data_IF_091561016760
#
_entry.id   IF_091561016760
#
_cell.length_a   1.000
_cell.length_b   1.000
_cell.length_c   1.000
_cell.angle_alpha   90.00
_cell.angle_beta   90.00
_cell.angle_gamma   90.00
#
_symmetry.space_group_name_H-M   'P 1'
#
loop_
_entity.id
_entity.type
_entity.pdbx_description
1 polymer ?
#
# COMPACT_ATOMS: atom_id res chain seq x y z
N UNK A 1 55.75 -0.54 -56.60
CA UNK A 1 54.99 -0.84 -55.50
C UNK A 1 54.79 -0.49 -54.23
N UNK A 2 53.48 0.94 -53.52
CA UNK A 2 53.22 2.13 -53.20
C UNK A 2 52.53 1.13 -51.92
N UNK A 3 52.97 0.86 -51.07
CA UNK A 3 52.30 0.25 -49.80
C UNK A 3 51.44 1.14 -49.02
N UNK A 4 50.29 1.51 -49.41
CA UNK A 4 49.43 1.90 -48.60
C UNK A 4 49.54 1.83 -47.23
N UNK A 5 50.16 2.81 -46.70
CA UNK A 5 50.20 2.66 -44.98
C UNK A 5 48.98 3.20 -43.91
N UNK A 6 48.91 2.28 -42.91
CA UNK A 6 47.53 2.07 -42.58
C UNK A 6 47.20 3.24 -41.67
N UNK A 7 45.73 3.38 -42.17
CA UNK A 7 45.25 4.77 -41.85
C UNK A 7 45.10 4.75 -40.29
N UNK A 8 45.47 5.57 -39.66
CA UNK A 8 45.25 6.14 -37.51
C UNK A 8 43.72 6.08 -37.46
N UNK A 9 43.64 5.85 -36.52
CA UNK A 9 42.38 6.37 -35.98
C UNK A 9 41.89 7.43 -35.58
N UNK A 10 42.84 8.54 -35.44
CA UNK A 10 42.72 9.83 -36.16
C UNK A 10 42.15 10.63 -37.28
N UNK A 11 42.70 9.88 -38.16
CA UNK A 11 42.30 10.04 -39.40
C UNK A 11 41.05 9.34 -39.78
N UNK A 12 40.74 8.88 -39.19
CA UNK A 12 38.91 7.89 -39.47
C UNK A 12 37.98 9.17 -38.39
N UNK A 13 38.44 9.43 -37.08
CA UNK A 13 37.74 10.60 -36.38
C UNK A 13 37.77 11.70 -36.76
N UNK A 14 38.80 12.01 -37.79
CA UNK A 14 38.25 13.01 -38.66
C UNK A 14 37.86 13.37 -39.97
N UNK A 15 37.84 12.45 -40.65
CA UNK A 15 37.03 11.97 -41.78
C UNK A 15 35.46 11.86 -41.16
N UNK A 16 35.36 11.27 -40.00
CA UNK A 16 34.01 11.28 -39.46
C UNK A 16 33.51 12.52 -39.07
N UNK A 17 34.21 13.47 -38.38
CA UNK A 17 33.84 14.99 -38.10
C UNK A 17 33.89 15.83 -39.42
N UNK A 18 34.66 15.51 -40.86
CA UNK A 18 34.63 16.18 -41.77
C UNK A 18 33.04 15.78 -42.59
N UNK A 19 32.70 14.44 -42.32
CA UNK A 19 31.30 14.02 -43.02
C UNK A 19 30.44 14.83 -42.28
N UNK A 20 30.44 15.06 -40.90
CA UNK A 20 29.14 15.56 -39.84
C UNK A 20 29.32 16.84 -40.45
N UNK A 21 30.46 17.70 -40.52
CA UNK A 21 29.96 19.04 -40.46
C UNK A 21 30.99 19.76 -41.84
N UNK A 22 30.69 18.94 -42.99
CA UNK A 22 30.77 19.32 -44.23
C UNK A 22 31.97 19.74 -44.79
N UNK A 23 32.91 19.09 -44.50
CA UNK A 23 34.54 18.70 -45.50
C UNK A 23 34.74 17.67 -46.61
N UNK A 24 35.28 17.62 -47.82
CA UNK A 24 35.19 17.20 -48.16
C UNK A 24 36.56 15.41 -47.96
N UNK A 25 35.93 14.71 -47.37
CA UNK A 25 37.18 13.31 -47.29
C UNK A 25 37.44 12.93 -48.50
N UNK A 26 39.06 12.38 -48.41
CA UNK A 26 39.78 11.88 -49.39
C UNK A 26 39.14 10.38 -49.64
N UNK A 27 39.01 9.58 -51.00
CA UNK A 27 38.40 9.00 -51.45
C UNK A 27 38.71 7.31 -50.64
N UNK A 28 39.96 7.18 -50.35
CA UNK A 28 40.42 6.12 -49.21
C UNK A 28 39.74 6.64 -47.87
N UNK A 29 39.73 7.52 -47.30
CA UNK A 29 38.88 7.43 -46.04
C UNK A 29 37.49 7.36 -46.35
N UNK A 30 36.60 7.62 -47.14
CA UNK A 30 35.19 7.69 -47.10
C UNK A 30 35.30 6.10 -46.86
N UNK A 31 36.13 5.29 -47.96
CA UNK A 31 35.62 3.55 -47.74
C UNK A 31 35.64 2.93 -46.38
N UNK A 32 37.01 3.17 -46.17
CA UNK A 32 37.08 2.83 -44.39
C UNK A 32 36.11 3.10 -43.71
N UNK A 33 35.94 4.58 -43.66
CA UNK A 33 34.67 4.83 -42.89
C UNK A 33 33.48 3.91 -43.21
N UNK A 34 33.23 4.07 -44.13
CA UNK A 34 31.74 3.12 -44.78
C UNK A 34 31.86 1.54 -43.95
N UNK A 35 33.01 1.06 -44.28
CA UNK A 35 33.27 0.07 -43.75
C UNK A 35 33.26 -0.11 -41.89
N UNK A 36 33.99 0.73 -41.47
CA UNK A 36 33.90 0.80 -40.00
C UNK A 36 32.50 1.42 -39.53
N UNK A 37 31.72 2.07 -39.92
CA UNK A 37 30.86 2.19 -39.62
C UNK A 37 29.53 1.01 -40.28
N UNK A 38 29.81 0.34 -40.83
CA UNK A 38 28.58 -1.17 -41.17
C UNK A 38 29.25 -2.35 -40.11
N UNK A 39 30.30 -2.10 -39.77
CA UNK A 39 30.21 -2.75 -38.64
C UNK A 39 30.42 -2.66 -37.18
N UNK A 40 30.04 -1.56 -36.92
CA UNK A 40 29.12 -0.85 -35.98
C UNK A 40 28.07 -0.82 -35.79
N UNK A 41 27.02 -0.40 -37.18
CA UNK A 41 25.94 -0.98 -37.15
C UNK A 41 25.86 -2.64 -37.13
N UNK A 42 26.21 -3.22 -37.84
CA UNK A 42 25.59 -5.29 -37.69
C UNK A 42 26.14 -5.44 -36.04
N UNK A 43 27.14 -4.59 -35.15
CA UNK A 43 27.47 -5.16 -33.86
C UNK A 43 26.71 -4.32 -32.70
N UNK A 44 25.99 -3.15 -32.84
CA UNK A 44 25.20 -2.56 -32.05
C UNK A 44 24.08 -3.48 -31.39
N UNK A 45 23.49 -3.96 -32.67
CA UNK A 45 22.06 -4.61 -31.61
C UNK A 45 22.74 -6.11 -31.02
N UNK A 46 23.66 -6.49 -30.73
CA UNK A 46 24.14 -7.51 -30.00
C UNK A 46 24.43 -6.35 -28.65
N UNK A 47 25.65 -5.56 -28.72
CA UNK A 47 25.84 -5.07 -27.44
C UNK A 47 24.61 -4.36 -26.68
N UNK A 48 23.32 -4.06 -27.22
CA UNK A 48 21.97 -3.68 -26.82
C UNK A 48 21.13 -4.34 -26.25
N UNK A 49 21.34 -5.65 -27.05
CA UNK A 49 20.36 -6.91 -26.20
C UNK A 49 21.41 -7.03 -25.09
N UNK A 50 22.33 -7.58 -25.71
CA UNK A 50 23.34 -8.24 -23.66
C UNK A 50 23.21 -6.54 -22.88
N UNK A 51 23.26 -5.53 -23.06
CA UNK A 51 22.81 -4.70 -22.47
C UNK A 51 21.23 -4.21 -21.31
N UNK A 52 20.78 -4.55 -22.12
CA UNK A 52 19.01 -4.91 -21.52
C UNK A 52 19.12 -6.49 -20.98
N UNK A 53 19.39 -7.49 -21.69
CA UNK A 53 19.11 -8.61 -20.93
C UNK A 53 19.68 -8.23 -19.38
N UNK A 54 21.57 -7.92 -19.00
CA UNK A 54 21.88 -7.43 -17.88
C UNK A 54 21.10 -6.35 -17.05
N UNK A 55 20.53 -5.93 -17.77
CA UNK A 55 19.45 -4.76 -16.91
C UNK A 55 17.76 -5.60 -16.81
N UNK A 56 17.39 -6.53 -17.25
CA UNK A 56 16.40 -7.02 -17.50
C UNK A 56 16.24 -8.39 -15.90
N UNK A 57 17.91 -8.41 -15.47
CA UNK A 57 17.73 -9.53 -14.58
C UNK A 57 18.14 -8.33 -13.69
N UNK A 58 18.86 -7.43 -13.52
CA UNK A 58 18.74 -7.05 -12.48
C UNK A 58 17.84 -6.09 -11.90
N UNK A 59 16.79 -5.46 -12.87
CA UNK A 59 15.50 -4.70 -12.44
C UNK A 59 14.56 -6.52 -11.73
N UNK A 60 14.54 -7.61 -12.12
CA UNK A 60 14.00 -8.70 -11.30
C UNK A 60 14.23 -8.88 -10.19
N UNK A 61 15.65 -9.09 -10.37
CA UNK A 61 15.87 -9.73 -9.02
C UNK A 61 15.95 -8.36 -7.75
N UNK A 62 15.78 -7.02 -8.23
CA UNK A 62 15.36 -5.98 -7.56
C UNK A 62 14.20 -5.81 -7.27
N UNK A 63 13.72 -6.35 -7.85
CA UNK A 63 11.93 -6.17 -7.52
C UNK A 63 11.76 -7.17 -6.71
N UNK A 64 12.26 -8.66 -6.83
CA UNK A 64 12.52 -9.51 -5.58
C UNK A 64 12.32 -8.73 -4.06
N UNK A 65 13.60 -8.23 -4.22
CA UNK A 65 14.43 -7.79 -3.29
C UNK A 65 13.20 -6.47 -2.61
N UNK A 66 12.73 -5.66 -3.03
CA UNK A 66 11.66 -4.99 -2.47
C UNK A 66 10.14 -5.53 -2.18
N UNK A 67 9.56 -6.48 -2.68
CA UNK A 67 8.72 -7.55 -2.45
C UNK A 67 9.02 -8.16 -0.93
N UNK A 68 10.14 -8.34 -0.65
CA UNK A 68 11.00 -9.50 0.68
C UNK A 68 10.95 -8.30 1.34
N UNK A 69 11.58 -6.82 1.44
CA UNK A 69 11.36 -5.84 1.90
C UNK A 69 9.91 -5.39 2.32
N UNK A 70 9.07 -5.49 2.00
CA UNK A 70 7.77 -5.12 1.70
C UNK A 70 7.02 -6.15 2.72
N UNK A 71 7.08 -7.27 2.62
CA UNK A 71 6.75 -8.02 3.23
C UNK A 71 7.24 -8.34 4.71
N UNK A 72 8.68 -8.33 4.86
CA UNK A 72 9.01 -8.20 6.28
C UNK A 72 8.67 -7.28 6.83
N UNK A 73 8.88 -5.50 6.58
CA UNK A 73 8.67 -4.37 7.13
C UNK A 73 7.27 -4.80 7.50
N UNK A 74 5.68 -5.39 6.53
CA UNK A 74 4.39 -5.31 6.75
C UNK A 74 4.31 -6.81 7.97
N UNK A 75 5.97 -7.37 8.12
CA UNK A 75 5.03 -8.23 9.48
C UNK A 75 5.68 -8.37 10.28
N UNK A 76 7.11 -6.54 10.55
CA UNK A 76 7.64 -6.46 11.79
C UNK A 76 6.53 -5.06 12.47
N UNK A 77 5.59 -4.66 11.40
CA UNK A 77 4.80 -3.44 11.72
C UNK A 77 3.64 -4.66 12.36
N UNK A 78 3.09 -5.31 11.71
CA UNK A 78 1.99 -5.76 12.34
C UNK A 78 2.39 -6.25 13.91
N UNK A 79 3.65 -7.04 14.26
CA UNK A 79 4.38 -7.45 15.50
C UNK A 79 4.67 -6.24 16.50
N UNK A 80 4.90 -5.23 15.72
CA UNK A 80 5.12 -4.04 16.88
C UNK A 80 3.87 -3.53 17.28
N UNK A 81 2.67 -3.07 16.31
CA UNK A 81 1.66 -2.95 16.36
C UNK A 81 0.79 -3.76 17.49
N UNK A 82 0.98 -5.20 17.55
CA UNK A 82 0.80 -6.05 18.70
C UNK A 82 1.54 -5.99 20.18
N UNK A 83 2.77 -5.60 19.60
CA UNK A 83 3.27 -5.32 21.49
C UNK A 83 3.17 -3.97 21.65
N UNK A 84 2.92 -2.63 21.09
CA UNK A 84 2.53 -1.37 21.23
C UNK A 84 0.62 -1.59 22.05
N UNK A 85 0.32 -2.44 21.26
CA UNK A 85 -1.11 -2.72 21.98
C UNK A 85 -1.06 -3.51 23.29
N UNK A 86 -0.15 -4.44 23.49
CA UNK A 86 -0.04 -5.33 24.40
C UNK A 86 1.01 -4.56 25.46
N UNK A 87 1.41 -3.22 25.34
CA UNK A 87 2.26 -2.59 26.62
C UNK A 87 1.29 -1.43 26.84
N UNK A 88 0.27 -1.14 25.94
CA UNK A 88 -0.64 0.17 26.23
C UNK A 88 -2.00 -0.68 26.78
N UNK A 89 -2.38 -2.14 26.72
CA UNK A 89 -3.21 -2.93 27.27
C UNK A 89 -2.27 -3.85 28.49
N UNK A 90 -1.90 -3.83 29.51
CA UNK A 90 -2.00 -4.84 30.77
C UNK A 90 -2.86 -5.85 30.70
N UNK A 91 -2.77 -6.84 30.02
CA UNK A 91 -3.94 -7.88 30.09
C UNK A 91 -4.09 -8.46 31.75
N UNK A 92 -3.90 -8.03 32.67
CA UNK A 92 -4.25 -8.06 34.15
C UNK A 92 -5.88 -7.89 34.18
N UNK A 93 -5.90 -9.18 34.10
CA UNK A 93 -8.01 -9.44 34.15
C UNK A 93 -8.43 -10.67 33.09
N UNK A 94 -8.10 -11.70 33.30
CA UNK A 94 -8.78 -12.51 33.06
C UNK A 94 -9.66 -12.86 34.22
N UNK A 95 -10.91 -12.67 33.88
CA UNK A 95 -12.14 -12.68 34.92
C UNK A 95 -12.96 -12.99 33.57
N UNK A 96 -13.12 -14.47 33.61
CA UNK A 96 -14.13 -15.44 33.43
C UNK A 96 -15.38 -14.55 34.23
N UNK A 97 -16.16 -14.29 33.56
CA UNK A 97 -17.93 -13.53 34.01
C UNK A 97 -19.06 -14.74 33.79
N UNK A 98 -18.66 -15.79 34.49
CA UNK A 98 -19.94 -16.62 34.65
C UNK A 98 -21.31 -15.26 35.72
N UNK A 99 -22.10 -15.00 34.65
CA UNK A 99 -23.17 -14.94 35.15
C UNK A 99 -24.19 -15.00 34.22
N UNK A 100 -25.62 -16.04 34.13
CA UNK A 100 -26.25 -16.55 33.28
C UNK A 100 -27.41 -15.30 33.05
N UNK A 101 -28.00 -15.53 31.98
CA UNK A 101 -29.03 -15.09 30.92
C UNK A 101 -28.66 -14.59 30.01
N UNK A 102 -29.91 -15.95 29.04
CA UNK A 102 -29.74 -15.28 27.24
C UNK A 102 -30.04 -13.91 26.59
N UNK A 103 -28.88 -13.72 25.86
CA UNK A 103 -28.97 -13.13 24.92
C UNK A 103 -27.71 -13.00 24.31
N UNK A 104 -27.99 -13.05 22.91
CA UNK A 104 -26.65 -12.96 21.59
C UNK A 104 -25.58 -12.31 22.10
N UNK A 105 -24.98 -11.44 23.37
CA UNK A 105 -23.81 -10.45 23.46
C UNK A 105 -22.46 -11.30 22.40
N UNK A 106 -22.46 -10.43 21.61
CA UNK A 106 -21.38 -10.52 20.70
C UNK A 106 -20.00 -10.11 21.66
N UNK A 107 -19.25 -10.92 21.72
CA UNK A 107 -18.05 -10.93 22.57
C UNK A 107 -16.99 -9.84 22.38
N UNK A 108 -16.97 -9.19 21.04
CA UNK A 108 -16.16 -8.37 20.88
C UNK A 108 -17.11 -7.35 21.12
N UNK A 109 -18.27 -6.77 20.97
CA UNK A 109 -18.90 -5.72 21.16
C UNK A 109 -18.90 -5.27 23.02
N UNK A 110 -18.68 -6.47 24.09
CA UNK A 110 -18.52 -6.50 25.34
C UNK A 110 -17.10 -5.40 25.41
N UNK A 111 -16.37 -6.16 24.70
CA UNK A 111 -14.64 -4.96 24.70
C UNK A 111 -14.97 -3.72 23.98
N UNK A 112 -16.04 -3.33 23.31
CA UNK A 112 -16.32 -2.06 22.98
C UNK A 112 -16.73 -0.96 24.39
N UNK A 113 -17.44 -1.30 25.23
CA UNK A 113 -18.28 -1.40 25.78
C UNK A 113 -17.03 -1.24 26.64
N UNK A 114 -15.99 -1.48 27.65
CA UNK A 114 -15.30 -1.92 28.49
C UNK A 114 -14.37 -0.40 28.00
N UNK A 115 -13.65 -0.28 26.50
CA UNK A 115 -12.95 1.02 26.24
C UNK A 115 -13.83 2.11 26.22
N UNK A 116 -15.18 1.68 25.67
CA UNK A 116 -15.82 3.67 26.13
C UNK A 116 -16.47 3.69 27.55
N UNK A 117 -16.56 3.15 28.38
CA UNK A 117 -16.40 3.49 29.38
C UNK A 117 -15.51 3.49 30.49
N UNK A 118 -14.35 3.65 29.94
CA UNK A 118 -12.98 4.19 30.69
C UNK A 118 -13.43 5.56 30.72
N UNK A 119 -12.42 6.23 31.78
CA UNK A 119 -11.76 7.23 31.82
C UNK A 119 -10.59 8.14 30.73
N UNK A 120 -9.80 7.29 30.11
CA UNK A 120 -8.59 7.35 29.06
C UNK A 120 -9.13 7.66 27.98
N UNK A 121 -8.84 8.71 27.15
CA UNK A 121 -9.13 8.87 25.72
C UNK A 121 -8.33 8.05 24.72
N UNK A 122 -8.00 7.52 25.08
CA UNK A 122 -6.81 6.30 24.18
C UNK A 122 -7.51 5.40 23.85
N UNK A 123 -8.01 4.86 25.16
CA UNK A 123 -9.51 4.07 25.03
C UNK A 123 -10.93 4.43 24.34
N UNK A 124 -11.01 5.32 24.25
CA UNK A 124 -12.02 5.92 23.52
C UNK A 124 -12.18 5.56 21.86
N UNK A 125 -10.62 6.37 21.53
CA UNK A 125 -10.29 5.97 20.08
C UNK A 125 -10.21 4.49 20.11
N UNK A 126 -9.69 3.41 20.94
CA UNK A 126 -9.52 2.33 20.58
C UNK A 126 -10.87 1.87 20.52
N UNK A 127 -12.11 2.47 21.28
CA UNK A 127 -13.06 1.53 21.13
C UNK A 127 -14.09 1.94 19.23
N UNK A 128 -13.67 3.29 19.09
CA UNK A 128 -13.97 3.88 17.58
C UNK A 128 -13.50 2.65 16.68
N UNK A 129 -12.37 2.45 16.82
CA UNK A 129 -11.76 1.32 15.89
C UNK A 129 -12.56 -0.51 15.66
N UNK A 130 -12.36 -1.07 17.03
CA UNK A 130 -12.92 -2.02 17.17
C UNK A 130 -14.39 -2.22 16.93
N UNK A 131 -15.46 -0.94 17.34
CA UNK A 131 -16.59 -0.90 16.49
C UNK A 131 -16.38 -0.98 15.02
N UNK A 132 -15.71 -0.15 14.51
CA UNK A 132 -15.82 0.18 12.80
C UNK A 132 -14.72 -1.78 12.74
N UNK A 133 -14.05 -2.28 13.26
CA UNK A 133 -13.88 -3.48 13.09
C UNK A 133 -15.14 -4.94 12.45
N UNK A 134 -15.65 -4.97 13.86
CA UNK A 134 -17.49 -5.09 14.11
C UNK A 134 -18.14 -5.10 12.72
N UNK A 135 -18.06 -3.31 12.60
CA UNK A 135 -18.63 -3.17 11.47
C UNK A 135 -18.25 -4.09 9.88
N UNK A 136 -17.25 -3.78 9.66
CA UNK A 136 -16.59 -4.64 8.51
C UNK A 136 -16.77 -6.37 8.45
N UNK A 137 -16.60 -6.77 9.17
CA UNK A 137 -17.02 -8.10 9.59
C UNK A 137 -18.60 -8.27 9.11
N UNK A 138 -19.80 -7.17 9.46
CA UNK A 138 -21.02 -7.08 9.14
C UNK A 138 -20.90 -6.96 7.87
N UNK A 139 -20.32 -6.26 7.05
CA UNK A 139 -20.54 -5.75 5.52
C UNK A 139 -19.55 -6.98 5.16
N UNK A 140 -18.93 -7.42 5.63
CA UNK A 140 -18.48 -8.89 4.80
C UNK A 140 -19.64 -10.45 4.78
N UNK A 141 -20.38 -10.60 6.14
CA UNK A 141 -21.38 -11.58 6.02
C UNK A 141 -22.87 -11.05 4.81
N UNK A 142 -23.02 -9.71 4.57
CA UNK A 142 -23.83 -9.34 3.82
C UNK A 142 -22.99 -9.79 2.42
N UNK A 143 -22.07 -9.55 1.71
CA UNK A 143 -21.63 -9.97 0.68
C UNK A 143 -21.35 -8.76 -0.19
N UNK A 144 -20.97 -7.72 0.67
CA UNK A 144 -20.82 -6.85 -0.29
C UNK A 144 -19.56 -6.27 -1.03
N UNK A 145 -20.06 -5.68 -2.30
CA UNK A 145 -18.51 -5.65 -3.15
C UNK A 145 -17.77 -4.50 -2.84
N UNK A 146 -15.95 -4.83 -2.29
CA UNK A 146 -15.50 -3.33 -2.76
C UNK A 146 -13.98 -4.24 -1.08
N UNK A 147 -13.23 -3.62 -1.16
CA UNK A 147 -12.15 -3.97 -0.42
C UNK A 147 -12.45 -3.61 1.01
N UNK A 148 -12.42 -2.29 1.24
CA UNK A 148 -12.65 -1.14 2.12
C UNK A 148 -14.25 -0.82 2.47
N UNK A 149 -14.66 -0.86 4.21
CA UNK A 149 -15.65 -0.92 5.01
C UNK A 149 -15.61 0.32 3.94
N UNK A 150 -15.27 1.44 3.59
CA UNK A 150 -15.94 2.68 2.57
C UNK A 150 -16.42 2.46 1.23
N UNK A 151 -16.00 1.35 0.66
CA UNK A 151 -16.38 0.60 -0.58
C UNK A 151 -17.72 -0.08 -0.68
N UNK A 152 -17.36 -1.40 0.53
CA UNK A 152 -18.65 -1.94 0.88
C UNK A 152 -19.72 -0.96 1.02
N UNK A 153 -19.90 0.22 2.05
CA UNK A 153 -21.08 0.45 2.31
C UNK A 153 -21.44 1.77 1.21
N UNK A 154 -21.13 1.88 -0.27
CA UNK A 154 -21.06 2.58 -1.30
C UNK A 154 -21.96 1.25 -2.18
N UNK A 155 -21.81 0.11 -1.69
CA UNK A 155 -22.62 -0.56 -2.34
C UNK A 155 -23.54 -1.01 -1.88
N UNK A 156 -24.32 -0.55 -0.93
CA UNK A 156 -25.12 -1.05 -0.12
C UNK A 156 -26.43 -0.34 -1.05
N UNK A 157 -27.49 -1.18 -1.04
CA UNK A 157 -28.54 -0.48 -1.44
C UNK A 157 -29.53 -0.21 -0.18
N UNK A 158 -30.14 1.03 -0.40
CA UNK A 158 -30.96 1.72 0.84
C UNK A 158 -31.90 1.10 1.16
N UNK A 159 -32.46 0.12 0.54
CA UNK A 159 -33.50 -0.87 1.51
C UNK A 159 -33.19 -1.95 2.16
N UNK A 160 -31.94 -2.27 2.36
CA UNK A 160 -31.32 -3.35 2.63
C UNK A 160 -30.62 -2.95 4.09
N UNK A 161 -30.88 -1.89 4.30
CA UNK A 161 -29.75 -1.25 5.26
C UNK A 161 -30.16 -0.23 6.11
N UNK A 162 -31.34 -0.37 6.90
CA UNK A 162 -32.12 0.96 7.62
C UNK A 162 -30.99 2.19 7.88
N UNK A 163 -29.98 1.71 8.86
CA UNK A 163 -29.11 2.54 9.29
C UNK A 163 -27.42 2.84 8.27
N UNK A 164 -27.59 2.65 7.20
CA UNK A 164 -26.49 3.08 6.17
C UNK A 164 -25.61 4.43 6.77
N UNK A 165 -26.49 5.01 6.84
CA UNK A 165 -26.17 6.98 6.84
C UNK A 165 -25.55 6.94 8.22
N UNK A 166 -26.05 6.59 9.39
CA UNK A 166 -25.23 5.71 11.00
C UNK A 166 -24.03 5.63 10.46
N UNK A 167 -23.89 4.34 9.82
CA UNK A 167 -22.60 3.70 9.47
C UNK A 167 -21.44 4.15 8.87
N UNK A 168 -21.77 5.08 7.91
CA UNK A 168 -21.53 6.33 6.98
C UNK A 168 -20.96 7.19 8.23
N UNK A 169 -21.82 8.04 9.06
CA UNK A 169 -21.09 9.28 9.89
C UNK A 169 -20.14 8.09 11.09
N UNK A 170 -19.96 7.01 11.26
CA UNK A 170 -19.63 6.47 12.30
C UNK A 170 -18.18 6.03 11.92
N UNK A 171 -17.74 5.82 10.76
CA UNK A 171 -16.50 5.34 9.62
C UNK A 171 -15.93 6.49 9.72
N UNK A 172 -16.45 7.69 9.13
CA UNK A 172 -15.70 8.70 8.93
C UNK A 172 -14.70 9.61 10.08
N UNK A 173 -15.89 8.72 11.39
CA UNK A 173 -15.12 9.34 12.61
C UNK A 173 -13.90 8.37 12.74
N UNK A 174 -13.64 7.24 12.72
CA UNK A 174 -13.05 5.88 12.55
C UNK A 174 -11.50 6.51 11.93
N UNK A 175 -11.93 6.91 10.12
CA UNK A 175 -10.78 7.32 9.45
C UNK A 175 -10.33 8.86 9.52
N UNK A 176 -10.99 9.46 10.49
CA UNK A 176 -10.32 10.71 10.83
C UNK A 176 -8.87 10.73 12.04
N UNK A 177 -9.52 9.36 13.24
CA UNK A 177 -8.99 9.06 13.98
C UNK A 177 -7.82 8.25 13.21
N UNK A 178 -8.26 7.10 12.16
CA UNK A 178 -6.47 6.49 11.61
C UNK A 178 -5.32 7.63 10.82
N UNK A 179 -6.07 8.87 10.35
CA UNK A 179 -5.78 9.94 9.88
C UNK A 179 -4.58 10.53 10.54
N UNK A 180 -5.37 10.95 11.65
CA UNK A 180 -4.52 11.82 12.68
C UNK A 180 -3.85 11.39 14.26
N UNK A 181 -4.10 9.92 14.21
CA UNK A 181 -3.59 9.24 15.22
C UNK A 181 -3.43 10.17 16.88
N UNK A 182 -2.25 10.48 17.10
CA UNK A 182 -2.50 10.68 18.53
C UNK A 182 -2.85 12.03 18.41
N UNK A 183 -2.93 13.03 17.14
CA UNK A 183 -3.06 14.26 17.62
C UNK A 183 -4.78 14.33 17.45
N UNK A 184 -5.52 13.37 16.90
CA UNK A 184 -6.96 13.30 17.02
C UNK A 184 -7.45 13.42 18.28
N UNK A 185 -8.21 14.58 18.67
CA UNK A 185 -8.63 15.31 20.00
C UNK A 185 -10.05 14.70 19.67
N UNK A 186 -10.47 13.77 20.95
CA UNK A 186 -11.97 13.53 21.03
C UNK A 186 -12.71 13.77 22.35
N UNK A 187 -13.99 14.01 22.50
CA UNK A 187 -14.28 14.02 24.03
C UNK A 187 -15.03 12.57 24.41
N UNK A 188 -15.17 12.65 25.45
CA UNK A 188 -15.71 11.39 26.20
C UNK A 188 -17.45 11.65 25.46
N UNK A 189 -17.97 12.35 25.52
CA UNK A 189 -19.66 12.61 25.00
C UNK A 189 -19.50 12.64 23.45
N UNK A 190 -18.35 12.99 22.84
CA UNK A 190 -18.34 12.53 21.07
C UNK A 190 -18.35 11.03 20.68
N UNK A 191 -17.20 10.38 21.86
CA UNK A 191 -17.21 9.42 21.41
C UNK A 191 -18.15 8.44 21.47
N UNK A 192 -18.81 8.24 22.97
CA UNK A 192 -20.06 7.57 23.33
C UNK A 192 -21.43 8.03 22.21
N UNK A 193 -21.56 8.93 21.59
CA UNK A 193 -22.08 9.48 20.77
C UNK A 193 -21.79 8.27 19.37
N UNK A 194 -20.64 8.40 18.71
CA UNK A 194 -20.16 8.05 17.83
C UNK A 194 -20.34 6.16 17.99
N UNK A 195 -20.22 5.60 19.43
CA UNK A 195 -20.35 4.24 19.52
C UNK A 195 -22.08 4.46 19.69
N UNK A 196 -22.51 4.97 20.11
CA UNK A 196 -24.29 4.56 20.06
C UNK A 196 -24.73 4.54 18.74
N UNK A 197 -24.25 5.30 17.28
CA UNK A 197 -24.54 5.32 16.16
C UNK A 197 -23.86 3.72 15.39
N UNK A 198 -22.80 3.15 15.69
CA UNK A 198 -22.63 1.86 15.80
C UNK A 198 -23.38 0.72 16.70
N UNK A 199 -23.57 0.88 17.73
CA UNK A 199 -24.78 0.28 18.27
C UNK A 199 -26.38 -0.23 17.85
N UNK A 200 -26.55 1.38 17.35
CA UNK A 200 -28.04 0.87 16.84
C UNK A 200 -28.01 0.41 14.90
N UNK A 201 -26.41 0.67 14.68
CA UNK A 201 -26.15 -0.11 13.47
C UNK A 201 -26.25 -1.80 13.63
N UNK A 202 -25.70 -2.28 14.83
CA UNK A 202 -25.42 -3.51 15.25
C UNK A 202 -26.93 -4.29 15.84
N UNK A 203 -28.12 -3.39 16.26
CA UNK A 203 -28.94 -4.08 16.82
C UNK A 203 -30.06 -4.03 15.79
N UNK A 204 -29.74 -3.52 14.33
CA UNK A 204 -30.84 -3.54 13.17
C UNK A 204 -30.25 -4.84 12.39
N UNK A 205 -29.13 -5.65 12.58
CA UNK A 205 -28.84 -7.21 12.41
C UNK A 205 -28.60 -7.83 13.75
N UNK A 206 -29.39 -7.46 14.82
CA UNK A 206 -29.16 -8.62 16.06
C UNK A 206 -27.95 -8.85 16.39
N UNK A 207 -26.77 -8.12 16.84
CA UNK A 207 -25.62 -8.34 16.99
C UNK A 207 -25.17 -8.08 18.17
N UNK A 208 -25.89 -7.12 18.89
CA UNK A 208 -26.12 -6.84 20.63
C UNK A 208 -27.37 -6.44 21.12
#
# INVERSE_FOLDING_TARGET
MNASQPVSLVSILQGLHDIIFGGAPTSTVTGEIHATAVSVAQSAPFYLINAFAKYAVFAFLFSIAMVIVVVLYSIRFNRLRERVIATILPTDGEKESETGGAEATNPKWTIVEDHINSADPAKWKLAIIEADIILAELLDTLHLPGETVGDKLKAVEVGDFPSIEKAWEAHKIRNAVAHEGSDFLISEREAKRVIGLYRTVFEDFDMV
#
